data_IF_316976604812
#
_entry.id   IF_316976604812
#
_cell.length_a   1.000
_cell.length_b   1.000
_cell.length_c   1.000
_cell.angle_alpha   90.00
_cell.angle_beta   90.00
_cell.angle_gamma   90.00
#
_symmetry.space_group_name_H-M   'P 1'
#
loop_
_entity.id
_entity.type
_entity.pdbx_description
1 polymer ?
#
# COMPACT_ATOMS: atom_id res chain seq x y z
N UNK A 1 -22.29 -9.82 -29.37
CA UNK A 1 -21.87 -8.71 -29.10
C UNK A 1 -21.82 -8.02 -27.72
N UNK A 2 -22.61 -8.71 -26.54
CA UNK A 2 -22.35 -8.56 -24.73
C UNK A 2 -20.75 -9.17 -25.03
N UNK A 3 -20.13 -10.50 -24.78
CA UNK A 3 -19.45 -10.60 -24.27
C UNK A 3 -18.17 -10.21 -25.14
N UNK A 4 -17.85 -9.39 -25.96
CA UNK A 4 -16.89 -8.68 -26.61
C UNK A 4 -16.75 -7.67 -25.68
N UNK A 5 -17.73 -6.73 -25.46
CA UNK A 5 -17.82 -5.43 -24.74
C UNK A 5 -17.03 -5.83 -23.13
N UNK A 6 -17.83 -7.14 -22.91
CA UNK A 6 -17.61 -7.15 -21.12
C UNK A 6 -16.14 -8.10 -21.29
N UNK A 7 -15.31 -8.47 -22.42
CA UNK A 7 -13.79 -8.80 -22.49
C UNK A 7 -13.20 -7.18 -22.48
N UNK A 8 -13.29 -6.36 -23.77
CA UNK A 8 -12.64 -5.30 -23.55
C UNK A 8 -12.73 -4.37 -22.26
N UNK A 9 -13.84 -4.23 -21.39
CA UNK A 9 -13.83 -3.75 -19.81
C UNK A 9 -13.17 -4.79 -18.54
N UNK A 10 -13.27 -6.39 -18.81
CA UNK A 10 -12.08 -6.23 -17.54
C UNK A 10 -11.04 -6.50 -18.15
N UNK A 11 -10.37 -6.04 -19.44
CA UNK A 11 -9.02 -5.75 -19.88
C UNK A 11 -8.76 -4.46 -19.64
N UNK A 12 -9.27 -3.71 -19.57
CA UNK A 12 -9.30 -2.20 -19.18
C UNK A 12 -9.38 -1.83 -17.98
N UNK A 13 -9.99 -2.79 -17.07
CA UNK A 13 -9.64 -2.67 -15.50
C UNK A 13 -8.48 -3.19 -14.94
N UNK A 14 -7.84 -4.26 -15.66
CA UNK A 14 -7.00 -5.10 -15.36
C UNK A 14 -5.42 -4.30 -15.68
N UNK A 15 -5.62 -2.78 -16.79
CA UNK A 15 -4.56 -2.25 -16.71
C UNK A 15 -4.62 -0.77 -15.96
N UNK A 16 -5.71 -0.38 -15.50
CA UNK A 16 -6.03 0.59 -14.73
C UNK A 16 -5.48 0.35 -13.38
N UNK A 17 -4.75 -0.68 -13.18
CA UNK A 17 -3.70 -0.97 -11.50
C UNK A 17 -2.21 -0.62 -12.32
N UNK A 18 -1.87 -0.52 -13.03
CA UNK A 18 -0.89 -0.32 -13.87
C UNK A 18 -0.47 0.90 -13.80
N UNK A 19 -0.58 1.54 -12.05
CA UNK A 19 0.44 3.37 -12.16
C UNK A 19 2.38 2.83 -11.93
N UNK A 20 2.91 3.70 -12.79
CA UNK A 20 4.20 3.63 -13.02
C UNK A 20 4.72 4.07 -11.26
N UNK A 21 6.01 4.20 -10.86
CA UNK A 21 6.38 4.76 -9.86
C UNK A 21 6.62 6.15 -10.02
N UNK A 22 7.07 6.66 -11.39
CA UNK A 22 7.20 8.15 -11.58
C UNK A 22 5.41 8.59 -11.68
N UNK A 23 4.64 8.46 -12.16
CA UNK A 23 3.15 8.47 -12.12
C UNK A 23 3.06 8.78 -10.67
N UNK A 24 3.01 7.83 -9.81
CA UNK A 24 2.59 8.32 -8.21
C UNK A 24 3.16 9.47 -7.62
N UNK A 25 4.88 9.45 -7.67
CA UNK A 25 5.37 10.28 -7.06
C UNK A 25 4.71 11.28 -7.58
N UNK A 26 4.24 12.25 -9.04
CA UNK A 26 3.53 13.30 -9.61
C UNK A 26 2.40 13.19 -8.95
N UNK A 27 1.73 12.54 -8.48
CA UNK A 27 0.66 12.21 -8.17
C UNK A 27 0.78 12.84 -6.94
N UNK A 28 1.33 12.19 -5.86
CA UNK A 28 1.42 12.35 -3.94
C UNK A 28 2.19 13.90 -4.05
N UNK A 29 2.79 14.33 -4.94
CA UNK A 29 3.64 15.96 -5.04
C UNK A 29 2.46 16.56 -5.36
N UNK A 30 1.40 16.46 -6.21
CA UNK A 30 0.08 17.66 -7.01
C UNK A 30 -0.64 17.77 -5.85
N UNK A 31 -0.57 16.29 -4.94
CA UNK A 31 -1.66 16.70 -3.69
C UNK A 31 -1.48 16.85 -2.45
N UNK A 32 -0.03 17.19 -2.14
CA UNK A 32 0.71 18.00 -1.27
C UNK A 32 0.87 19.42 -1.58
N UNK A 33 0.72 19.98 -2.86
CA UNK A 33 0.91 21.36 -3.68
C UNK A 33 -0.73 21.39 -3.39
N UNK A 34 -1.89 20.59 -3.28
CA UNK A 34 -2.81 21.13 -3.34
C UNK A 34 -3.43 21.44 -1.83
N UNK A 35 -2.72 20.79 -0.76
CA UNK A 35 -2.74 21.19 0.36
C UNK A 35 -2.36 22.91 0.75
N UNK A 36 -1.25 23.25 -0.06
CA UNK A 36 -0.95 24.44 0.17
C UNK A 36 0.57 24.47 0.43
N UNK A 37 1.05 23.26 0.70
CA UNK A 37 2.69 23.09 0.91
C UNK A 37 4.00 23.25 -0.40
N UNK A 38 4.44 23.93 0.23
CA UNK A 38 5.70 24.55 -0.77
C UNK A 38 7.09 23.29 -0.94
N UNK A 39 7.25 23.39 -2.63
CA UNK A 39 8.37 21.93 -2.14
C UNK A 39 9.73 22.61 -1.26
N UNK A 40 10.47 21.46 -1.23
CA UNK A 40 11.49 21.86 -0.58
C UNK A 40 11.72 21.92 1.04
N UNK A 41 10.50 22.15 1.59
CA UNK A 41 10.20 22.10 2.67
C UNK A 41 10.08 20.37 3.60
N UNK A 42 10.30 20.98 5.01
CA UNK A 42 10.13 19.45 5.88
C UNK A 42 8.79 19.12 6.16
N UNK A 43 7.79 20.45 5.71
CA UNK A 43 6.27 19.97 5.87
C UNK A 43 5.79 19.52 4.64
N UNK A 44 6.12 19.56 3.32
CA UNK A 44 6.17 19.10 2.44
C UNK A 44 6.64 17.61 2.44
N UNK A 45 7.62 17.14 3.03
CA UNK A 45 7.94 15.47 2.91
C UNK A 45 7.05 15.47 4.01
N UNK A 46 6.62 16.15 5.37
CA UNK A 46 5.91 14.87 5.96
C UNK A 46 4.44 14.49 5.64
N UNK A 47 4.02 15.60 4.46
CA UNK A 47 3.09 15.28 3.90
C UNK A 47 3.11 13.84 3.04
N UNK A 48 4.01 13.88 1.97
CA UNK A 48 4.61 12.81 1.26
C UNK A 48 5.17 11.38 2.22
N UNK A 49 5.52 11.44 3.06
CA UNK A 49 5.79 10.34 4.29
C UNK A 49 4.13 10.15 5.18
N UNK A 50 3.27 10.71 5.09
CA UNK A 50 2.16 10.25 5.67
C UNK A 50 1.54 9.74 4.75
N UNK A 51 1.14 10.21 3.40
CA UNK A 51 0.33 9.54 1.96
C UNK A 51 1.11 7.98 1.80
N UNK A 52 2.51 7.80 2.05
CA UNK A 52 3.42 6.59 1.63
C UNK A 52 2.66 5.58 3.01
N UNK A 53 2.46 6.28 4.56
CA UNK A 53 2.38 5.39 5.44
C UNK A 53 0.80 4.90 5.36
N UNK A 54 0.40 6.25 4.89
CA UNK A 54 -1.51 5.41 4.59
C UNK A 54 -1.46 4.17 3.62
N UNK A 55 -1.06 4.33 2.55
CA UNK A 55 -0.73 3.91 1.74
C UNK A 55 -0.34 2.40 2.11
N UNK A 56 0.91 2.19 2.90
CA UNK A 56 1.56 0.82 3.36
C UNK A 56 0.35 -0.03 4.16
N UNK A 57 -0.26 1.40 5.17
CA UNK A 57 -1.60 1.00 6.16
C UNK A 57 -2.45 -0.20 4.93
N UNK A 58 -3.02 0.16 4.19
CA UNK A 58 -4.11 0.24 3.44
C UNK A 58 -3.33 -1.08 3.19
N UNK A 59 -2.45 -1.38 2.37
CA UNK A 59 -1.82 -2.79 1.91
C UNK A 59 -1.75 -3.84 2.76
N UNK A 60 -1.20 -3.27 4.86
CA UNK A 60 -1.48 -4.53 5.23
C UNK A 60 -2.87 -4.79 5.69
N UNK A 61 -3.44 -3.88 5.37
CA UNK A 61 -4.89 -4.13 5.46
C UNK A 61 -5.44 -5.35 4.25
N UNK A 62 -5.27 -4.88 3.29
CA UNK A 62 -5.96 -5.54 1.79
C UNK A 62 -5.09 -7.14 1.85
N UNK A 63 -3.22 -7.40 2.39
CA UNK A 63 -2.90 -8.18 2.87
C UNK A 63 -2.85 -9.29 3.92
N UNK A 64 -4.43 -8.96 4.58
CA UNK A 64 -5.46 -9.79 5.32
C UNK A 64 -5.30 -11.28 4.18
N UNK A 65 -4.15 -11.62 4.69
CA UNK A 65 -4.15 -13.27 4.39
C UNK A 65 -5.39 -14.06 5.59
N UNK A 66 -5.80 -14.64 4.15
CA UNK A 66 -7.82 -15.30 4.55
C UNK A 66 -7.01 -15.88 5.59
N UNK A 67 -8.39 -15.35 6.66
CA UNK A 67 -8.50 -15.36 8.02
C UNK A 67 -8.53 -17.20 8.57
N UNK A 68 -8.79 -17.84 7.54
CA UNK A 68 -8.98 -19.08 7.48
C UNK A 68 -7.73 -19.95 7.44
N UNK A 69 -6.78 -19.53 6.62
CA UNK A 69 -5.78 -19.97 5.90
C UNK A 69 -4.32 -19.61 6.75
N UNK A 70 -4.41 -18.98 8.06
CA UNK A 70 -3.59 -18.40 9.06
C UNK A 70 -2.27 -19.94 9.25
N UNK A 71 -1.05 -20.20 8.74
CA UNK A 71 -0.37 -21.05 9.27
C UNK A 71 -0.28 -20.59 11.03
N UNK A 72 -0.87 -21.87 11.62
CA UNK A 72 -0.21 -21.40 13.13
C UNK A 72 1.80 -21.56 13.29
N UNK A 73 2.40 -20.39 13.20
CA UNK A 73 3.71 -20.69 13.28
C UNK A 73 3.60 -20.55 14.57
N UNK A 74 4.50 -22.29 15.00
CA UNK A 74 4.80 -22.74 16.14
C UNK A 74 6.28 -21.70 16.94
N UNK A 75 6.31 -21.02 17.75
CA UNK A 75 7.21 -20.16 17.93
C UNK A 75 7.69 -20.49 19.67
N UNK A 76 8.57 -21.21 19.43
CA UNK A 76 8.92 -21.85 21.38
C UNK A 76 9.56 -20.03 21.81
N UNK A 77 9.22 -20.25 23.59
CA UNK A 77 9.64 -19.38 23.96
C UNK A 77 10.62 -19.89 24.89
N UNK A 78 12.11 -20.20 24.31
CA UNK A 78 13.59 -20.34 25.01
C UNK A 78 13.86 -20.25 26.70
N UNK A 79 13.31 -20.42 27.52
CA UNK A 79 13.37 -19.93 29.21
C UNK A 79 14.67 -20.79 29.37
N UNK A 80 15.29 -19.81 29.84
CA UNK A 80 17.06 -20.29 30.60
C UNK A 80 16.71 -20.39 31.87
N UNK A 81 17.07 -21.52 32.69
CA UNK A 81 16.98 -21.57 33.87
C UNK A 81 17.64 -20.62 34.67
N UNK A 82 17.40 -20.66 35.94
CA UNK A 82 18.55 -19.74 36.57
C UNK A 82 19.36 -20.72 37.48
N UNK A 83 20.54 -20.44 37.61
CA UNK A 83 21.95 -21.15 37.97
C UNK A 83 21.68 -20.86 39.37
N UNK A 84 21.86 -22.01 40.61
CA UNK A 84 21.66 -22.23 41.61
C UNK A 84 22.67 -21.97 42.32
#
# INVERSE_FOLDING_TARGET
MWYKTAMVVALAATCAGCMTAEDRRAADEAKCRSYGFDRKNDAFAECLQRIDLARRAELRRASVFDLWDRPVIYRPVIIRSRPK
#
